data_IF_950250197825
#
_entry.id   IF_950250197825
#
_cell.length_a   1.000
_cell.length_b   1.000
_cell.length_c   1.000
_cell.angle_alpha   90.00
_cell.angle_beta   90.00
_cell.angle_gamma   90.00
#
_symmetry.space_group_name_H-M   'P 1'
#
loop_
_entity.id
_entity.type
_entity.pdbx_description
1 polymer ?
#
# COMPACT_ATOMS: atom_id res chain seq x y z
N UNK A 1 -17.02 12.23 28.63
CA UNK A 1 -17.87 12.28 27.46
C UNK A 1 -16.39 12.74 26.58
N UNK A 2 -16.22 11.16 26.01
CA UNK A 2 -14.70 11.53 25.12
C UNK A 2 -15.23 12.57 23.76
N UNK A 3 -14.26 13.77 23.57
CA UNK A 3 -14.63 14.26 22.35
C UNK A 3 -14.23 13.42 21.34
N UNK A 4 -15.27 13.37 19.99
CA UNK A 4 -14.87 12.81 18.98
C UNK A 4 -13.94 13.77 18.30
N UNK A 5 -12.96 13.21 17.51
CA UNK A 5 -12.69 14.29 16.98
C UNK A 5 -12.75 14.92 15.61
N UNK A 6 -13.14 16.49 15.19
CA UNK A 6 -13.54 16.62 14.13
C UNK A 6 -13.17 16.76 13.07
N UNK A 7 -13.81 16.56 12.00
CA UNK A 7 -13.52 16.35 10.59
C UNK A 7 -12.08 17.02 9.91
N UNK A 8 -11.90 18.92 10.63
CA UNK A 8 -10.39 18.97 10.16
C UNK A 8 -9.54 18.08 10.70
N UNK A 9 -8.97 17.04 12.00
CA UNK A 9 -8.67 16.68 12.14
C UNK A 9 -8.15 15.39 11.88
N UNK A 10 -9.35 14.62 11.31
CA UNK A 10 -9.32 13.77 10.32
C UNK A 10 -8.92 13.82 8.80
N UNK A 11 -9.08 14.91 7.83
CA UNK A 11 -8.47 15.40 6.98
C UNK A 11 -7.19 15.97 6.76
N UNK A 12 -6.78 15.96 8.11
CA UNK A 12 -5.33 16.68 7.97
C UNK A 12 -4.06 15.68 8.05
N UNK A 13 -4.70 14.72 9.16
CA UNK A 13 -3.90 13.23 8.70
C UNK A 13 -3.72 12.58 7.61
N UNK A 14 -4.26 12.74 6.96
CA UNK A 14 -4.48 11.98 5.68
C UNK A 14 -3.93 12.84 4.52
N UNK A 15 -3.30 13.61 4.48
CA UNK A 15 -2.78 14.69 3.17
C UNK A 15 -1.40 14.50 2.55
N UNK A 16 -0.73 12.77 3.14
CA UNK A 16 0.43 12.18 2.53
C UNK A 16 0.13 11.07 1.65
N UNK A 17 -0.28 11.17 0.41
CA UNK A 17 0.04 10.71 -0.43
C UNK A 17 1.77 10.24 -0.45
N UNK A 18 2.63 9.13 -0.06
CA UNK A 18 3.70 9.03 0.35
C UNK A 18 3.66 7.66 -0.62
N UNK A 19 5.20 7.31 -1.14
CA UNK A 19 5.40 5.79 -1.40
C UNK A 19 6.37 5.06 -0.17
N UNK A 20 6.27 4.24 -0.06
CA UNK A 20 7.26 4.09 1.19
C UNK A 20 8.67 4.24 0.42
N UNK A 21 9.69 4.36 1.79
CA UNK A 21 10.91 4.81 1.84
C UNK A 21 11.83 3.90 0.97
N UNK A 22 12.28 4.01 -0.18
CA UNK A 22 13.33 2.97 -0.78
C UNK A 22 14.07 2.07 -0.09
N UNK A 23 14.46 0.45 -0.08
CA UNK A 23 14.67 0.07 0.96
C UNK A 23 15.99 -0.29 -0.08
N UNK A 24 16.69 0.98 0.52
CA UNK A 24 18.39 0.74 0.15
C UNK A 24 19.27 0.21 0.47
N UNK A 25 19.63 -0.73 0.12
CA UNK A 25 21.08 -1.17 0.13
C UNK A 25 22.22 -1.30 -1.22
N UNK A 26 22.80 -0.09 -0.66
CA UNK A 26 23.71 0.02 -1.83
C UNK A 26 23.67 1.61 -2.60
N UNK A 27 24.67 2.31 -2.07
CA UNK A 27 25.25 3.64 -2.88
C UNK A 27 24.44 4.49 -3.51
N UNK A 28 24.35 5.71 -2.28
CA UNK A 28 24.19 7.28 -2.65
C UNK A 28 23.45 7.31 -4.50
N UNK A 29 21.75 7.87 -4.13
CA UNK A 29 20.66 8.32 -4.70
C UNK A 29 20.25 9.58 -3.83
N UNK A 30 19.92 10.65 -4.93
CA UNK A 30 19.44 12.12 -4.02
C UNK A 30 18.65 11.98 -3.49
N UNK A 31 17.97 12.46 -1.78
CA UNK A 31 17.13 12.76 -1.32
C UNK A 31 15.77 12.60 -2.37
N UNK A 32 14.69 11.67 -1.92
CA UNK A 32 13.71 11.99 -3.05
C UNK A 32 12.55 12.87 -1.91
N UNK A 33 12.02 13.94 -3.24
CA UNK A 33 11.73 15.37 -2.57
C UNK A 33 9.90 15.00 -2.28
N UNK A 34 9.71 15.55 -0.77
CA UNK A 34 8.66 14.80 0.37
C UNK A 34 7.60 15.12 -0.55
N UNK A 35 6.21 14.24 -0.72
CA UNK A 35 5.20 14.88 -1.50
C UNK A 35 4.62 16.01 -1.43
N UNK A 36 4.41 16.97 -2.29
CA UNK A 36 3.31 18.19 -2.27
C UNK A 36 2.36 17.67 -1.35
N UNK A 37 1.60 18.32 -0.50
CA UNK A 37 0.74 18.34 0.28
C UNK A 37 -0.61 18.46 -1.11
N UNK A 38 -1.35 17.20 -0.92
CA UNK A 38 -2.67 16.99 -2.28
C UNK A 38 -3.76 18.25 -1.64
N UNK A 39 -4.01 18.51 -2.92
CA UNK A 39 -5.25 19.96 -2.83
C UNK A 39 -6.39 19.38 -2.39
N UNK A 40 -7.46 20.08 -0.97
CA UNK A 40 -8.25 19.91 -0.47
C UNK A 40 -9.42 19.40 -1.57
N UNK A 41 -9.50 19.91 -2.86
CA UNK A 41 -10.23 19.46 -3.48
C UNK A 41 -10.37 18.13 -3.95
N UNK A 42 -9.31 17.71 -4.62
CA UNK A 42 -8.40 16.45 -4.70
C UNK A 42 -9.06 15.13 -3.84
N UNK A 43 -8.79 15.59 -2.61
CA UNK A 43 -8.63 14.70 -0.94
C UNK A 43 -10.11 14.47 -1.37
N UNK A 44 -10.87 15.40 -1.28
CA UNK A 44 -12.42 15.40 -1.22
C UNK A 44 -12.95 14.29 -2.42
N UNK A 45 -12.53 13.92 -3.39
CA UNK A 45 -12.68 12.98 -4.32
C UNK A 45 -12.50 11.45 -3.73
N UNK A 46 -11.70 11.62 -2.99
CA UNK A 46 -10.87 10.28 -2.45
C UNK A 46 -12.32 9.37 -0.89
N UNK A 47 -13.44 8.72 -1.40
CA UNK A 47 -14.21 8.31 -0.76
C UNK A 47 -13.89 6.99 -0.48
N UNK A 48 -13.33 5.79 -0.96
CA UNK A 48 -13.21 4.62 -0.27
C UNK A 48 -12.21 4.21 -1.06
N UNK A 49 -11.35 4.54 -1.24
CA UNK A 49 -9.49 4.37 -1.58
C UNK A 49 -8.81 5.54 -1.09
N UNK A 50 -9.04 5.99 0.29
CA UNK A 50 -8.55 6.84 0.79
C UNK A 50 -6.55 6.12 1.39
N UNK A 51 -5.49 7.04 0.67
CA UNK A 51 -4.51 5.95 0.76
C UNK A 51 -3.83 6.39 2.58
N UNK A 52 -3.41 5.49 2.89
CA UNK A 52 -2.78 5.89 4.02
C UNK A 52 -1.53 4.97 4.09
N UNK A 53 -0.19 5.54 4.71
CA UNK A 53 0.88 4.92 4.83
C UNK A 53 0.83 3.12 5.82
N UNK A 54 1.37 2.61 5.70
CA UNK A 54 1.25 1.38 6.72
C UNK A 54 2.66 1.76 7.33
N UNK A 55 2.01 1.71 8.50
CA UNK A 55 3.15 1.84 9.52
C UNK A 55 3.44 0.50 10.31
N UNK A 56 2.47 -0.61 11.13
CA UNK A 56 2.55 -1.58 11.37
C UNK A 56 1.13 -2.34 11.70
N UNK A 57 1.19 -3.13 11.53
CA UNK A 57 0.04 -4.19 12.15
C UNK A 57 -0.58 -3.37 13.66
N UNK A 58 -0.09 -3.41 14.88
CA UNK A 58 -0.67 -2.18 15.56
C UNK A 58 -1.36 -1.23 15.54
N UNK A 59 -0.48 -0.52 14.10
CA UNK A 59 -1.08 1.23 14.20
C UNK A 59 -2.74 1.01 13.13
N UNK A 60 -2.64 -0.02 12.77
CA UNK A 60 -3.57 -0.67 11.71
C UNK A 60 -4.92 -0.91 12.23
N UNK A 61 -4.72 -2.38 13.59
CA UNK A 61 -5.44 -2.53 14.51
C UNK A 61 -6.37 -1.15 15.85
N UNK A 62 -5.30 -0.23 16.00
CA UNK A 62 -5.72 0.85 16.34
C UNK A 62 -6.47 2.13 15.35
N UNK A 63 -6.25 1.81 14.49
CA UNK A 63 -6.86 3.34 13.33
C UNK A 63 -8.23 2.33 12.82
N UNK A 64 -8.64 0.80 13.04
CA UNK A 64 -9.55 -0.31 12.93
C UNK A 64 -11.03 0.35 13.90
N UNK A 65 -10.20 0.58 15.42
CA UNK A 65 -11.01 0.59 16.58
C UNK A 65 -11.43 2.15 16.57
N UNK A 66 -10.82 3.26 16.09
CA UNK A 66 -10.94 4.64 16.38
C UNK A 66 -11.76 5.00 14.98
N UNK A 67 -11.77 5.02 14.15
CA UNK A 67 -12.72 4.54 12.94
C UNK A 67 -12.58 3.40 11.96
N UNK A 68 -13.80 3.04 12.47
CA UNK A 68 -14.09 1.29 11.74
C UNK A 68 -14.54 1.83 10.23
N UNK A 69 -15.12 3.11 9.98
CA UNK A 69 -15.60 3.24 8.32
C UNK A 69 -14.76 3.48 7.80
N UNK A 70 -13.58 5.09 8.18
CA UNK A 70 -12.88 5.57 7.58
C UNK A 70 -11.49 4.34 7.16
N UNK A 71 -11.50 3.02 8.47
CA UNK A 71 -10.69 1.88 7.81
C UNK A 71 -10.61 1.42 6.99
N UNK A 72 -12.00 0.91 6.85
CA UNK A 72 -12.27 0.37 5.58
C UNK A 72 -12.14 0.96 4.34
N UNK A 73 -12.57 1.90 4.45
CA UNK A 73 -12.46 3.00 3.07
C UNK A 73 -10.36 3.43 2.88
N UNK A 74 -10.07 3.10 3.51
CA UNK A 74 -8.62 3.60 2.73
C UNK A 74 -7.90 1.79 2.10
N UNK A 75 -6.69 2.36 1.82
CA UNK A 75 -5.96 1.31 1.19
C UNK A 75 -3.96 1.71 1.44
N UNK A 76 -3.68 0.82 1.40
CA UNK A 76 -2.12 1.36 1.43
C UNK A 76 -1.10 0.06 0.28
N UNK A 77 0.18 1.47 0.09
CA UNK A 77 0.44 0.53 -1.39
C UNK A 77 2.09 -0.09 -0.61
N UNK A 78 2.06 -1.24 -1.44
CA UNK A 78 3.40 -1.65 -1.13
C UNK A 78 4.28 -2.41 -2.37
N UNK A 79 5.54 -2.42 -2.14
CA UNK A 79 6.80 -2.99 -3.22
C UNK A 79 6.56 -4.58 -3.31
N UNK A 80 6.67 -4.94 -4.42
CA UNK A 80 6.25 -6.63 -4.11
C UNK A 80 7.49 -7.26 -3.43
N UNK A 81 8.42 -6.26 -2.94
CA UNK A 81 9.63 -7.03 -1.90
C UNK A 81 9.34 -7.09 -0.27
N UNK A 82 8.30 -6.00 -0.21
CA UNK A 82 7.81 -5.56 0.99
C UNK A 82 6.46 -6.42 1.60
N UNK A 83 5.95 -6.27 0.17
CA UNK A 83 4.46 -7.41 0.23
C UNK A 83 5.23 -8.78 0.79
N UNK A 84 5.69 -9.50 -0.19
CA UNK A 84 7.02 -10.53 0.10
C UNK A 84 6.86 -10.56 1.51
N UNK A 85 7.94 -9.72 2.01
CA UNK A 85 8.38 -9.72 3.52
C UNK A 85 7.30 -10.03 4.57
N UNK A 86 6.37 -9.16 4.65
CA UNK A 86 5.38 -9.49 5.35
C UNK A 86 4.36 -10.52 5.22
N UNK A 87 4.44 -11.10 3.89
CA UNK A 87 4.01 -12.49 3.53
C UNK A 87 4.56 -13.77 4.23
N UNK A 88 5.78 -13.55 3.94
CA UNK A 88 6.74 -14.68 4.88
C UNK A 88 6.81 -14.37 6.39
N UNK A 89 7.07 -13.12 6.68
CA UNK A 89 6.90 -13.23 8.17
C UNK A 89 5.86 -13.08 9.08
N UNK A 90 4.69 -12.34 8.54
CA UNK A 90 3.58 -12.17 8.94
C UNK A 90 2.24 -12.56 8.42
N UNK A 91 2.07 -13.61 7.81
CA UNK A 91 1.03 -14.17 6.91
C UNK A 91 -0.11 -14.34 7.62
N UNK A 92 -0.96 -14.39 8.63
CA UNK A 92 -1.76 -14.74 9.31
C UNK A 92 -1.92 -13.14 9.68
N UNK A 93 -1.51 -12.29 10.38
CA UNK A 93 -1.92 -10.74 10.30
C UNK A 93 -2.25 -10.16 9.05
N UNK A 94 -1.27 -10.61 7.82
CA UNK A 94 -0.91 -9.83 6.41
C UNK A 94 -2.93 -10.75 5.99
N UNK A 95 -3.15 -11.79 5.91
CA UNK A 95 -4.34 -12.22 5.67
C UNK A 95 -5.65 -11.56 6.08
N UNK A 96 -5.56 -11.02 7.65
CA UNK A 96 -6.79 -10.64 8.47
C UNK A 96 -6.61 -9.03 7.93
N UNK A 97 -5.75 -8.61 7.95
CA UNK A 97 -5.87 -7.37 7.36
C UNK A 97 -6.48 -7.17 6.18
N UNK A 98 -5.90 -7.97 5.14
CA UNK A 98 -6.85 -7.96 3.64
C UNK A 98 -8.52 -8.20 4.12
N UNK A 99 -8.47 -8.58 4.68
CA UNK A 99 -10.34 -9.11 5.22
C UNK A 99 -10.88 -7.68 5.14
N UNK A 100 -10.67 -6.49 5.66
CA UNK A 100 -11.12 -5.46 6.15
C UNK A 100 -10.18 -3.90 5.45
N UNK A 101 -9.26 -4.21 4.32
CA UNK A 101 -9.16 -3.49 4.16
C UNK A 101 -7.49 -3.90 2.57
N UNK A 102 -8.40 -3.12 1.90
CA UNK A 102 -7.08 -2.92 0.08
C UNK A 102 -5.74 -2.60 0.30
N UNK A 103 -5.14 -3.68 -0.24
CA UNK A 103 -3.69 -3.29 -0.32
C UNK A 103 -2.97 -3.40 -1.93
N UNK A 104 -2.34 -2.63 -2.36
CA UNK A 104 -2.09 -1.94 -3.98
C UNK A 104 -0.67 -2.75 -3.60
N UNK A 105 -0.29 -3.48 -4.36
CA UNK A 105 1.15 -4.04 -4.59
C UNK A 105 1.89 -3.57 -5.88
N UNK A 106 2.83 -3.10 -5.78
CA UNK A 106 3.43 -2.16 -7.13
C UNK A 106 5.00 -3.01 -7.63
N UNK A 107 5.62 -3.13 -8.82
CA UNK A 107 6.85 -3.52 -9.13
C UNK A 107 8.11 -3.00 -8.22
N UNK A 108 8.92 -3.33 -8.14
CA UNK A 108 9.99 -2.91 -7.51
C UNK A 108 10.76 -1.36 -8.10
N UNK A 109 11.16 -0.60 -7.95
CA UNK A 109 12.10 0.41 -8.29
C UNK A 109 12.93 -0.27 -9.47
N UNK A 110 13.87 -1.51 -9.17
CA UNK A 110 14.95 -1.80 -9.72
C UNK A 110 14.43 -2.61 -10.77
N UNK A 111 13.35 -2.73 -11.33
CA UNK A 111 12.37 -3.17 -12.76
C UNK A 111 12.59 -2.11 -13.12
N UNK A 112 13.56 -1.12 -14.03
CA UNK A 112 13.79 -0.16 -14.83
C UNK A 112 13.40 -0.58 -16.53
N UNK A 113 13.99 -1.76 -16.93
CA UNK A 113 13.17 -2.77 -18.12
C UNK A 113 11.56 -3.09 -18.02
N UNK A 114 10.98 -2.27 -17.07
CA UNK A 114 9.37 -2.72 -16.64
C UNK A 114 9.40 -4.15 -17.06
N UNK A 115 9.98 -5.08 -16.49
CA UNK A 115 9.68 -6.20 -15.79
C UNK A 115 8.66 -6.65 -15.40
N UNK A 116 7.68 -7.26 -15.35
CA UNK A 116 6.53 -7.87 -14.33
C UNK A 116 7.19 -8.84 -13.14
N UNK A 117 6.46 -8.69 -11.75
CA UNK A 117 7.18 -10.12 -10.97
C UNK A 117 6.24 -11.14 -11.00
N UNK A 118 5.90 -11.97 -10.49
CA UNK A 118 5.07 -12.75 -10.25
C UNK A 118 4.12 -12.74 -9.15
N UNK A 119 2.35 -12.60 -9.39
CA UNK A 119 1.44 -12.03 -9.00
C UNK A 119 0.90 -13.28 -7.93
N UNK A 120 1.03 -14.31 -8.41
CA UNK A 120 0.47 -15.54 -7.76
C UNK A 120 1.06 -15.52 -5.87
N UNK A 121 1.87 -15.20 -5.76
CA UNK A 121 1.91 -14.90 -4.51
C UNK A 121 1.47 -14.11 -3.61
N UNK A 122 1.16 -12.82 -4.38
CA UNK A 122 0.68 -11.99 -3.28
C UNK A 122 -1.07 -11.77 -3.59
N UNK A 123 -1.41 -12.40 -4.76
CA UNK A 123 -2.72 -12.72 -4.23
C UNK A 123 -2.87 -14.31 -3.39
N UNK A 124 -2.29 -15.22 -3.30
CA UNK A 124 -2.39 -16.03 -2.21
C UNK A 124 -2.03 -15.85 -1.06
N UNK A 125 -1.76 -14.33 -0.70
CA UNK A 125 -1.19 -13.13 0.79
C UNK A 125 -2.19 -12.57 0.80
N UNK A 126 -3.63 -12.41 -0.22
CA UNK A 126 -4.70 -11.79 -0.05
C UNK A 126 -4.60 -10.66 -0.73
N UNK A 127 -3.74 -10.10 -0.96
CA UNK A 127 -3.47 -8.54 -1.91
C UNK A 127 -4.35 -8.62 -3.03
N UNK A 128 -5.17 -7.50 -2.82
CA UNK A 128 -6.14 -7.37 -4.09
C UNK A 128 -5.72 -6.38 -5.36
N UNK A 129 -4.80 -5.81 -4.64
CA UNK A 129 -4.51 -4.44 -6.25
C UNK A 129 -3.44 -4.86 -6.37
N UNK A 130 -2.93 -5.99 -7.45
CA UNK A 130 -1.66 -6.24 -7.78
C UNK A 130 -1.36 -6.23 -9.40
N UNK A 131 -0.60 -4.67 -9.41
CA UNK A 131 -0.46 -4.03 -10.18
C UNK A 131 0.53 -4.54 -11.22
N UNK A 132 0.26 -4.85 -12.57
CA UNK A 132 1.50 -5.11 -12.99
C UNK A 132 1.94 -3.75 -14.89
N UNK A 133 2.98 -3.65 -14.99
CA UNK A 133 3.13 -2.82 -16.03
C UNK A 133 2.86 -4.19 -17.72
N UNK A 134 1.36 -2.87 -18.01
CA UNK A 134 0.66 -3.82 -18.90
C UNK A 134 1.16 -3.72 -20.24
N UNK A 135 2.56 -2.58 -20.63
CA UNK A 135 2.86 -2.24 -21.72
C UNK A 135 4.02 -3.54 -21.93
N UNK A 136 4.40 -4.71 -21.10
CA UNK A 136 5.18 -5.80 -21.12
C UNK A 136 4.83 -7.29 -21.21
N UNK A 137 4.39 -7.22 -22.33
CA UNK A 137 3.62 -8.86 -22.66
C UNK A 137 4.60 -9.60 -22.26
N UNK A 138 4.47 -10.16 -21.34
CA UNK A 138 4.95 -11.17 -20.47
C UNK A 138 5.86 -12.61 -21.27
N UNK A 139 6.64 -12.72 -21.48
CA UNK A 139 7.89 -13.61 -21.58
C UNK A 139 7.79 -14.28 -20.33
N UNK A 140 7.34 -13.62 -18.97
CA UNK A 140 7.34 -14.01 -17.96
C UNK A 140 5.82 -15.16 -17.53
N UNK A 141 4.80 -15.22 -18.34
CA UNK A 141 3.95 -16.45 -18.04
C UNK A 141 4.53 -18.35 -18.22
N UNK A 142 5.82 -18.26 -18.44
CA UNK A 142 6.40 -19.22 -19.09
C UNK A 142 7.38 -20.13 -17.71
N UNK A 143 6.72 -20.15 -16.54
CA UNK A 143 7.24 -20.93 -15.52
C UNK A 143 6.02 -21.41 -14.55
N UNK A 144 4.65 -21.70 -14.84
CA UNK A 144 4.25 -22.63 -14.10
C UNK A 144 2.89 -22.16 -13.84
N UNK A 145 2.21 -23.03 -14.74
CA UNK A 145 0.70 -23.25 -14.49
C UNK A 145 -0.53 -22.47 -14.74
N UNK A 146 -1.66 -22.48 -15.45
CA UNK A 146 -2.87 -22.27 -14.97
C UNK A 146 -3.45 -23.23 -14.25
#
# INVERSE_FOLDING_TARGET
MSRMPTESTILASSARIVADPIDESGSGSPATPAPSSASPDLLALAVYMKTVKFGSFADADKSAEVDPLGYFCTMSSFSESASLKLARTAMVRWLAYHTMRISRVYPAGTRVGSSNYNPFPHWAAGCQLVALNWQTHGHGAEHGVL
#
